data_IF_693278760622
#
_entry.id   IF_693278760622
#
_cell.length_a   1.000
_cell.length_b   1.000
_cell.length_c   1.000
_cell.angle_alpha   90.00
_cell.angle_beta   90.00
_cell.angle_gamma   90.00
#
_symmetry.space_group_name_H-M   'P 1'
#
loop_
_entity.id
_entity.type
_entity.pdbx_description
1 polymer ?
#
# COMPACT_ATOMS: atom_id res chain seq x y z
N UNK A 1 -0.47 8.95 -8.23
CA UNK A 1 0.49 8.09 -7.89
C UNK A 1 0.79 7.21 -8.27
N UNK A 2 2.28 6.66 -8.12
CA UNK A 2 2.45 5.42 -8.87
C UNK A 2 2.54 4.67 -7.47
N UNK A 3 1.81 3.25 -8.03
CA UNK A 3 2.01 1.90 -7.26
C UNK A 3 2.99 1.43 -6.95
N UNK A 4 3.61 0.45 -6.34
CA UNK A 4 4.91 -0.76 -6.23
C UNK A 4 4.33 -1.43 -5.29
N UNK A 5 3.08 -2.51 -5.76
CA UNK A 5 3.22 -3.58 -4.86
C UNK A 5 3.89 -4.94 -4.71
N UNK A 6 4.27 -5.18 -3.79
CA UNK A 6 4.89 -6.32 -3.19
C UNK A 6 4.35 -7.23 -2.31
N UNK A 7 4.09 -8.51 -3.20
CA UNK A 7 3.96 -9.65 -2.29
C UNK A 7 5.03 -10.26 -1.38
N UNK A 8 4.89 -10.97 -0.54
CA UNK A 8 5.91 -11.56 0.76
C UNK A 8 5.01 -12.78 0.57
N UNK A 9 5.94 -14.28 0.05
CA UNK A 9 5.05 -15.41 0.27
C UNK A 9 3.69 -15.42 -0.26
N UNK A 10 2.91 -14.83 -0.99
CA UNK A 10 2.25 -14.72 -1.55
C UNK A 10 2.15 -13.99 -2.74
N UNK A 11 0.98 -14.38 -3.62
CA UNK A 11 0.93 -14.05 -4.99
C UNK A 11 -0.41 -12.98 -4.85
N UNK A 12 0.12 -11.79 -5.61
CA UNK A 12 -0.60 -10.76 -5.68
C UNK A 12 -1.64 -11.10 -6.78
N UNK A 13 -3.07 -11.48 -6.80
CA UNK A 13 -4.10 -11.03 -7.52
C UNK A 13 -4.47 -10.05 -8.07
N UNK A 14 -5.38 -9.92 -9.11
CA UNK A 14 -5.84 -8.45 -9.48
C UNK A 14 -7.16 -7.82 -8.78
N UNK A 15 -7.57 -8.75 -8.12
CA UNK A 15 -8.67 -8.23 -7.00
C UNK A 15 -7.87 -7.67 -5.79
N UNK A 16 -7.03 -7.96 -5.47
CA UNK A 16 -5.96 -7.76 -4.13
C UNK A 16 -5.39 -6.32 -5.25
N UNK A 17 -4.53 -6.26 -5.74
CA UNK A 17 -4.37 -4.80 -6.62
C UNK A 17 -5.17 -4.06 -6.79
N UNK A 18 -6.35 -4.43 -7.00
CA UNK A 18 -7.38 -3.32 -7.30
C UNK A 18 -7.84 -2.83 -5.99
N UNK A 19 -8.01 -3.41 -5.27
CA UNK A 19 -8.64 -3.23 -4.08
C UNK A 19 -7.85 -2.26 -3.27
N UNK A 20 -6.68 -2.80 -3.16
CA UNK A 20 -5.15 -1.53 -2.34
C UNK A 20 -4.91 -0.06 -3.46
N UNK A 21 -5.60 -0.29 -4.80
CA UNK A 21 -5.50 0.54 -5.47
C UNK A 21 -6.14 1.77 -5.06
N UNK A 22 -7.15 1.32 -5.35
CA UNK A 22 -8.58 2.15 -4.88
C UNK A 22 -8.49 2.75 -3.32
N UNK A 23 -8.26 2.06 -2.30
CA UNK A 23 -7.61 2.28 -0.75
C UNK A 23 -6.58 3.73 -0.52
N UNK A 24 -5.46 3.22 -1.26
CA UNK A 24 -4.17 4.21 -1.03
C UNK A 24 -4.34 5.19 -1.50
N UNK A 25 -5.02 5.03 -3.06
CA UNK A 25 -5.40 5.98 -4.00
C UNK A 25 -6.67 7.11 -3.75
N UNK A 26 -7.03 6.56 -2.45
CA UNK A 26 -7.96 7.73 -1.62
C UNK A 26 -6.91 9.00 -0.83
N UNK A 27 -5.56 8.52 -1.01
CA UNK A 27 -4.55 9.65 -0.17
C UNK A 27 -4.54 10.63 -1.19
N UNK A 28 -4.47 10.47 -2.39
CA UNK A 28 -4.04 11.44 -3.24
C UNK A 28 -5.32 12.60 -3.41
N UNK A 29 -6.29 12.80 -2.83
CA UNK A 29 -7.15 13.74 -2.62
C UNK A 29 -6.47 14.79 -1.61
N UNK A 30 -6.32 14.59 -0.66
CA UNK A 30 -5.36 15.10 0.17
C UNK A 30 -3.95 16.15 0.43
N UNK A 31 -3.20 15.87 -1.08
CA UNK A 31 -2.23 16.42 -1.37
C UNK A 31 -1.96 16.45 -3.08
N UNK A 32 -2.01 17.63 -3.01
CA UNK A 32 -2.14 18.46 -4.25
C UNK A 32 -0.46 18.37 -5.19
N UNK A 33 -0.14 17.52 -4.96
CA UNK A 33 1.32 17.73 -5.42
C UNK A 33 2.17 16.95 -6.60
N UNK A 34 2.56 17.90 -7.22
CA UNK A 34 3.68 17.81 -8.28
C UNK A 34 4.88 17.93 -7.76
N UNK A 35 5.94 16.75 -7.65
CA UNK A 35 5.71 15.45 -8.58
C UNK A 35 4.61 13.92 -8.33
N UNK A 36 4.04 13.16 -9.21
CA UNK A 36 3.10 12.17 -8.52
C UNK A 36 3.80 11.45 -7.45
N UNK A 37 3.14 10.88 -6.16
CA UNK A 37 3.15 10.80 -4.98
C UNK A 37 3.41 8.97 -5.56
N UNK A 38 4.82 8.89 -4.62
CA UNK A 38 5.43 7.10 -5.04
C UNK A 38 5.16 6.38 -3.84
N UNK A 39 4.37 5.31 -3.84
CA UNK A 39 3.58 4.43 -2.71
C UNK A 39 3.96 2.82 -3.17
N UNK A 40 4.52 2.47 -1.72
CA UNK A 40 5.26 1.24 -1.93
C UNK A 40 4.41 0.14 -0.94
N UNK A 41 3.83 -1.01 -1.18
CA UNK A 41 2.95 -1.69 -0.78
C UNK A 41 3.74 -2.84 -0.75
N UNK A 42 3.74 -3.49 0.64
CA UNK A 42 4.27 -4.86 0.89
C UNK A 42 3.07 -5.44 1.49
N UNK A 43 3.06 -6.57 1.11
CA UNK A 43 1.53 -7.41 1.48
C UNK A 43 2.26 -8.98 2.17
N UNK A 44 2.22 -9.02 3.40
CA UNK A 44 2.53 -10.96 3.40
C UNK A 44 1.73 -11.34 4.49
N UNK A 45 1.52 -12.34 4.22
CA UNK A 45 0.54 -13.30 4.96
C UNK A 45 1.61 -14.59 6.11
N UNK A 46 1.74 -14.35 7.63
CA UNK A 46 2.38 -15.05 8.32
C UNK A 46 1.16 -16.06 9.07
N UNK A 47 1.24 -17.48 8.90
CA UNK A 47 0.26 -18.34 9.26
C UNK A 47 -1.29 -17.50 9.00
N UNK A 48 -2.26 -16.99 10.28
CA UNK A 48 -2.86 -16.68 10.07
C UNK A 48 -3.06 -15.21 10.02
N UNK A 49 -1.92 -14.90 10.13
CA UNK A 49 -1.74 -13.32 10.08
C UNK A 49 -1.67 -12.12 8.85
N UNK A 50 -2.38 -11.62 8.19
CA UNK A 50 -2.16 -10.53 7.36
C UNK A 50 -1.40 -9.46 7.38
N UNK A 51 -0.23 -8.96 7.23
CA UNK A 51 0.87 -8.11 7.49
C UNK A 51 0.27 -7.14 6.34
N UNK A 52 0.30 -5.82 6.36
CA UNK A 52 0.31 -4.85 5.31
C UNK A 52 0.95 -3.60 5.91
N UNK A 53 2.11 -3.22 5.30
CA UNK A 53 2.69 -2.10 4.86
C UNK A 53 2.50 -0.87 3.76
N UNK A 54 2.15 -0.25 4.27
CA UNK A 54 2.61 0.93 2.91
C UNK A 54 3.48 2.07 3.63
N UNK A 55 3.85 1.99 2.60
CA UNK A 55 4.82 3.83 2.71
C UNK A 55 4.84 4.69 1.36
N UNK A 56 4.19 5.81 1.82
CA UNK A 56 4.30 7.10 0.63
C UNK A 56 5.00 7.96 0.98
N UNK A 57 5.82 8.55 -0.32
CA UNK A 57 7.02 9.06 -0.53
C UNK A 57 6.06 10.25 -1.17
N UNK A 58 6.20 11.65 -0.39
CA UNK A 58 5.37 12.52 -0.95
C UNK A 58 6.13 14.04 -0.27
N UNK A 59 6.54 14.56 -1.54
CA UNK A 59 7.61 16.40 -1.48
C UNK A 59 8.20 15.96 -0.18
N UNK A 60 9.52 15.44 0.04
CA UNK A 60 9.95 15.02 1.04
C UNK A 60 9.61 14.29 2.67
N UNK A 61 8.35 14.55 3.04
CA UNK A 61 7.68 13.69 3.60
C UNK A 61 7.61 12.14 3.41
N UNK A 62 7.69 10.96 4.32
CA UNK A 62 7.27 9.79 3.97
C UNK A 62 6.77 9.38 5.52
N UNK A 63 5.32 9.05 4.53
CA UNK A 63 4.47 8.90 5.87
C UNK A 63 4.32 6.90 5.64
N UNK A 64 4.16 6.23 6.58
CA UNK A 64 4.46 4.94 6.72
C UNK A 64 3.60 4.41 7.79
N UNK A 65 2.50 3.53 7.34
CA UNK A 65 1.70 2.61 8.04
C UNK A 65 1.99 1.23 7.81
N UNK A 66 1.82 0.70 9.02
CA UNK A 66 1.83 -1.02 9.45
C UNK A 66 0.53 -1.54 10.08
N UNK A 67 -0.32 -1.89 9.60
CA UNK A 67 -1.51 -3.05 9.97
C UNK A 67 -0.91 -4.68 10.20
N UNK A 68 -1.18 -5.19 11.11
CA UNK A 68 -1.45 -6.36 11.16
C UNK A 68 -3.03 -6.98 11.58
N UNK A 69 -3.46 -7.38 11.04
CA UNK A 69 -5.12 -7.90 10.84
C UNK A 69 -5.03 -9.34 11.11
N UNK A 70 -5.62 -10.63 12.10
CA UNK A 70 -6.19 -12.32 12.23
C UNK A 70 -7.46 -12.60 10.76
N UNK A 71 -7.78 -11.05 10.22
CA UNK A 71 -8.58 -11.64 9.47
C UNK A 71 -9.04 -10.56 8.54
N UNK A 72 -8.64 -11.23 6.88
CA UNK A 72 -8.25 -10.13 5.72
C UNK A 72 -10.20 -10.20 5.01
#
# INVERSE_FOLDING_TARGET
MKFIIRGKNIDITDALRNYVEEKVGKVEKYFDTEPPIEAHISLEVEKERHIVEVTAYIDGLILRGEEMTGDM
#
